data_IF_585662108783
#
_entry.id   IF_585662108783
#
_cell.length_a   1.000
_cell.length_b   1.000
_cell.length_c   1.000
_cell.angle_alpha   90.00
_cell.angle_beta   90.00
_cell.angle_gamma   90.00
#
_symmetry.space_group_name_H-M   'P 1'
#
loop_
_entity.id
_entity.type
_entity.pdbx_description
1 polymer ?
#
# COMPACT_ATOMS: atom_id res chain seq x y z
N UNK A 1 -17.57 -17.89 9.00
CA UNK A 1 -16.16 -17.47 7.73
C UNK A 1 -15.92 -16.21 7.96
N UNK A 2 -14.66 -15.93 8.24
CA UNK A 2 -14.45 -13.96 8.40
C UNK A 2 -14.41 -13.24 6.69
N UNK A 3 -14.98 -12.35 6.39
CA UNK A 3 -14.92 -11.39 5.18
C UNK A 3 -14.44 -10.52 6.34
N UNK A 4 -12.87 -10.44 5.07
CA UNK A 4 -11.87 -9.01 5.79
C UNK A 4 -12.39 -7.78 4.62
N UNK A 5 -12.62 -6.63 5.57
CA UNK A 5 -12.99 -5.39 4.75
C UNK A 5 -11.55 -5.15 4.74
N UNK A 6 -11.39 -4.40 3.12
CA UNK A 6 -10.25 -3.78 3.01
C UNK A 6 -10.27 -1.51 3.58
N UNK A 7 -9.79 -1.37 4.34
CA UNK A 7 -10.08 -0.21 5.49
C UNK A 7 -9.98 1.23 4.19
N UNK A 8 -8.64 0.52 3.42
CA UNK A 8 -8.11 1.40 2.17
C UNK A 8 -8.46 0.92 0.94
N UNK A 9 -8.13 2.14 -0.16
CA UNK A 9 -8.82 1.92 -1.42
C UNK A 9 -7.44 2.12 -2.56
N UNK A 10 -8.13 1.53 -3.57
CA UNK A 10 -6.83 1.85 -4.49
C UNK A 10 -7.07 2.88 -4.78
N UNK A 11 -5.82 3.63 -5.11
CA UNK A 11 -5.38 5.21 -5.31
C UNK A 11 -5.05 5.99 -4.00
N UNK A 12 -5.66 5.54 -3.41
CA UNK A 12 -5.57 6.35 -1.75
C UNK A 12 -3.77 6.62 -0.98
N UNK A 13 -3.64 7.84 -0.82
CA UNK A 13 -2.16 7.69 -0.58
C UNK A 13 -2.18 6.84 1.04
N UNK A 14 -1.13 6.19 1.30
CA UNK A 14 -0.66 5.61 2.94
C UNK A 14 0.38 5.95 3.43
N UNK A 15 0.88 5.87 4.45
CA UNK A 15 2.10 5.94 5.17
C UNK A 15 2.39 4.69 6.22
N UNK A 16 3.58 3.87 5.96
CA UNK A 16 4.01 2.94 7.07
C UNK A 16 4.13 3.69 8.36
N UNK A 17 3.33 2.92 9.59
CA UNK A 17 3.45 3.17 10.95
C UNK A 17 4.34 3.35 11.76
N UNK A 18 5.49 2.62 11.14
CA UNK A 18 6.93 2.30 11.57
C UNK A 18 7.97 3.14 10.93
N UNK A 19 7.79 2.55 9.48
CA UNK A 19 9.42 3.24 8.86
C UNK A 19 9.00 4.40 7.94
N UNK A 20 9.68 4.62 7.39
CA UNK A 20 9.43 6.00 6.89
C UNK A 20 9.46 5.78 5.31
N UNK A 21 8.35 5.86 4.98
CA UNK A 21 7.89 5.68 3.68
C UNK A 21 6.46 5.98 3.82
N UNK A 22 6.10 6.31 2.24
CA UNK A 22 4.61 6.49 2.03
C UNK A 22 4.22 5.70 0.32
N UNK A 23 3.26 5.48 0.23
CA UNK A 23 2.94 5.06 -0.72
C UNK A 23 1.08 5.13 -1.96
N UNK A 24 1.14 4.73 -2.59
CA UNK A 24 -0.13 5.11 -3.40
C UNK A 24 -0.75 3.45 -3.57
N UNK A 25 -1.85 3.25 -3.21
CA UNK A 25 -2.40 1.55 -3.20
C UNK A 25 -2.77 1.79 -4.91
N UNK A 26 -2.11 0.69 -5.54
CA UNK A 26 -2.36 0.43 -6.44
C UNK A 26 -3.08 -1.08 -6.86
N UNK A 27 -3.40 -2.11 -5.74
CA UNK A 27 -3.88 -3.38 -5.76
C UNK A 27 -4.00 -3.54 -3.98
N UNK A 28 -5.20 -4.59 -3.52
CA UNK A 28 -5.68 -4.74 -2.17
C UNK A 28 -6.03 -6.85 -2.51
N UNK A 29 -5.38 -6.79 -1.73
CA UNK A 29 -5.48 -8.31 -1.18
C UNK A 29 -6.40 -8.42 -0.02
N UNK A 30 -7.62 -9.29 0.08
CA UNK A 30 -8.02 -8.94 1.30
C UNK A 30 -7.78 -10.35 2.35
N UNK A 31 -6.75 -11.03 1.83
CA UNK A 31 -5.88 -11.45 2.83
C UNK A 31 -4.60 -12.06 2.24
N UNK A 32 -3.57 -12.09 3.21
CA UNK A 32 -1.92 -12.50 2.97
C UNK A 32 -2.14 -13.02 1.19
N UNK A 33 -1.57 -12.69 0.39
CA UNK A 33 -1.50 -13.73 -1.21
C UNK A 33 0.08 -13.47 -1.56
N UNK A 34 1.06 -14.04 -0.58
CA UNK A 34 2.42 -13.66 -1.38
C UNK A 34 2.71 -15.35 -0.67
N UNK A 35 4.31 -14.91 -1.01
CA UNK A 35 5.04 -16.45 -1.21
C UNK A 35 5.34 -17.14 0.59
N UNK A 36 5.37 -17.94 1.53
CA UNK A 36 5.53 -19.00 2.53
C UNK A 36 7.46 -18.09 2.70
N UNK A 37 8.15 -18.00 1.72
CA UNK A 37 9.23 -17.53 1.80
C UNK A 37 9.57 -15.71 2.51
N UNK A 38 8.56 -14.84 1.47
CA UNK A 38 8.54 -13.41 1.71
C UNK A 38 8.20 -13.34 3.35
N UNK A 39 7.08 -14.32 3.84
CA UNK A 39 6.29 -13.84 4.93
C UNK A 39 7.56 -14.51 5.89
N UNK A 40 8.07 -15.68 6.00
CA UNK A 40 9.21 -15.89 6.62
C UNK A 40 10.45 -15.15 6.80
N UNK A 41 10.81 -14.40 5.63
CA UNK A 41 11.76 -13.29 5.97
C UNK A 41 11.42 -12.09 6.77
N UNK A 42 9.77 -12.08 6.76
CA UNK A 42 10.02 -11.07 7.82
C UNK A 42 10.50 -11.70 9.54
N UNK A 43 11.07 -10.67 10.73
CA UNK A 43 11.03 -10.94 11.54
C UNK A 43 10.23 -11.58 12.87
N UNK A 44 10.00 -12.24 13.19
CA UNK A 44 8.92 -12.97 13.77
C UNK A 44 8.34 -12.59 14.75
N UNK A 45 8.49 -11.50 15.61
CA UNK A 45 8.12 -10.36 16.34
C UNK A 45 7.53 -9.55 15.30
N UNK A 46 8.34 -8.95 14.37
CA UNK A 46 7.13 -8.13 13.58
C UNK A 46 6.47 -8.77 12.35
N UNK A 47 6.34 -9.99 12.48
CA UNK A 47 5.72 -10.72 11.37
C UNK A 47 3.99 -10.53 11.59
N UNK A 48 3.26 -9.63 10.49
CA UNK A 48 1.76 -9.47 10.58
C UNK A 48 0.72 -10.65 10.53
N UNK A 49 -0.63 -10.79 10.95
CA UNK A 49 -1.00 -11.94 10.76
C UNK A 49 -1.73 -12.36 9.07
N UNK A 50 -1.88 -13.17 8.44
CA UNK A 50 -2.12 -13.41 7.37
C UNK A 50 -3.80 -12.72 6.92
N UNK A 51 -4.40 -12.76 8.07
CA UNK A 51 -6.03 -12.96 8.14
C UNK A 51 -6.63 -11.42 8.36
N UNK A 52 -5.79 -10.73 7.73
CA UNK A 52 -6.27 -9.19 7.19
C UNK A 52 -5.78 -8.60 5.79
N UNK A 53 -6.36 -7.71 5.30
CA UNK A 53 -6.15 -7.23 3.77
C UNK A 53 -4.12 -6.49 3.94
N UNK A 54 -3.92 -6.62 2.93
CA UNK A 54 -2.55 -6.75 2.62
C UNK A 54 -2.36 -5.63 1.34
N UNK A 55 -1.88 -4.65 1.24
CA UNK A 55 -2.13 -3.60 -0.01
C UNK A 55 -0.63 -3.42 -0.44
N UNK A 56 -0.57 -3.39 -1.77
CA UNK A 56 0.52 -3.10 -2.90
C UNK A 56 0.37 -1.49 -2.92
N UNK A 57 2.01 -1.16 -2.75
CA UNK A 57 2.52 0.38 -2.84
C UNK A 57 3.34 0.63 -4.26
N UNK A 58 2.98 1.81 -4.71
CA UNK A 58 4.14 2.70 -5.49
C UNK A 58 4.26 3.57 -4.45
N UNK A 59 5.82 2.71 -3.57
CA UNK A 59 6.57 3.76 -2.49
C UNK A 59 7.62 4.75 -3.14
N UNK A 60 7.47 5.35 -1.80
CA UNK A 60 8.36 6.36 -1.82
C UNK A 60 9.12 6.75 -0.66
N UNK A 61 10.84 6.63 -0.57
CA UNK A 61 11.36 7.33 0.83
C UNK A 61 13.10 7.93 -0.12
N UNK A 62 12.58 9.20 1.06
CA UNK A 62 14.27 9.67 0.48
C UNK A 62 14.51 10.04 -0.79
N UNK A 63 13.95 9.38 -1.63
CA UNK A 63 14.13 9.75 -3.19
C UNK A 63 14.56 8.56 -3.77
N UNK A 64 14.25 7.39 -3.18
CA UNK A 64 13.91 6.01 -3.78
C UNK A 64 12.84 5.54 -3.96
N UNK A 65 12.33 4.99 -4.99
CA UNK A 65 10.67 4.80 -5.59
C UNK A 65 11.15 2.90 -5.08
N UNK A 66 9.73 2.27 -4.69
CA UNK A 66 10.06 0.76 -5.09
C UNK A 66 8.42 0.53 -4.70
N UNK A 67 8.06 -0.64 -4.86
CA UNK A 67 6.90 -1.34 -4.90
C UNK A 67 7.15 -2.05 -3.18
N UNK A 68 6.06 -2.05 -2.42
CA UNK A 68 5.75 -3.04 -1.35
C UNK A 68 4.67 -3.15 -1.42
N UNK A 69 4.78 -4.17 -0.09
CA UNK A 69 3.58 -5.38 0.40
C UNK A 69 3.33 -5.39 1.63
N UNK A 70 2.13 -4.87 1.88
CA UNK A 70 1.91 -4.02 3.43
C UNK A 70 0.42 -4.15 3.73
N UNK A 71 1.08 -5.12 5.38
CA UNK A 71 -0.34 -5.71 6.14
C UNK A 71 -0.91 -4.12 6.32
N UNK A 72 -2.58 -4.28 6.23
CA UNK A 72 -3.59 -3.18 6.78
C UNK A 72 -2.86 -2.46 8.28
N UNK A 73 -2.77 -3.74 9.16
CA UNK A 73 -2.42 -2.84 10.62
C UNK A 73 -1.37 -1.80 10.56
N UNK A 74 -0.23 -1.48 9.27
CA UNK A 74 0.80 -0.92 9.66
C UNK A 74 1.04 0.26 8.59
N UNK A 75 -0.29 0.27 8.24
CA UNK A 75 -0.34 2.04 7.06
C UNK A 75 -1.57 2.40 7.66
N UNK A 76 -1.11 3.74 7.64
CA UNK A 76 -1.67 4.76 8.23
C UNK A 76 -2.38 5.83 7.22
N UNK A 77 -3.82 6.53 6.79
CA UNK A 77 -3.87 7.53 6.27
C UNK A 77 -2.82 8.42 5.89
N UNK A 78 -1.97 9.02 4.81
CA UNK A 78 -1.35 10.18 4.68
C UNK A 78 -2.06 11.52 4.20
N UNK A 79 -1.95 12.48 5.44
CA UNK A 79 -2.90 13.21 4.91
C UNK A 79 -2.23 14.75 4.83
N UNK A 80 -0.88 14.37 4.52
CA UNK A 80 -0.11 15.65 3.89
C UNK A 80 -0.45 16.22 2.59
N UNK A 81 -1.20 15.80 1.33
CA UNK A 81 -1.75 15.57 0.48
C UNK A 81 -0.68 16.47 -0.11
N UNK A 82 0.77 15.53 -0.32
CA UNK A 82 1.69 15.67 -1.10
C UNK A 82 1.77 15.04 -2.47
N UNK A 83 2.13 14.76 -3.55
CA UNK A 83 2.47 14.26 -4.46
C UNK A 83 2.89 13.15 -4.29
N UNK A 84 2.78 11.46 -4.56
CA UNK A 84 3.75 10.47 -4.32
C UNK A 84 4.72 10.87 -5.65
N UNK A 85 5.79 10.53 -5.85
CA UNK A 85 7.17 11.20 -6.82
C UNK A 85 7.60 9.09 -7.18
N UNK A 86 6.65 8.85 -7.97
CA UNK A 86 6.67 7.07 -8.85
C UNK A 86 6.56 7.33 -9.94
N UNK A 87 7.52 6.99 -10.53
CA UNK A 87 7.35 6.75 -12.31
C UNK A 87 6.29 5.93 -12.36
N UNK A 88 5.85 4.87 -11.72
CA UNK A 88 4.63 3.90 -12.36
C UNK A 88 3.29 4.64 -11.93
N UNK A 89 3.20 5.74 -11.63
CA UNK A 89 1.76 6.64 -11.13
C UNK A 89 1.51 7.01 -12.74
N UNK A 90 2.04 7.24 -13.35
CA UNK A 90 1.59 8.22 -14.62
C UNK A 90 0.96 7.00 -15.51
N UNK A 91 1.64 5.96 -15.18
CA UNK A 91 1.33 4.69 -16.04
C UNK A 91 -0.04 4.11 -15.26
N UNK A 92 -0.56 4.36 -14.61
CA UNK A 92 -1.55 3.15 -13.57
C UNK A 92 -2.37 4.08 -13.57
N UNK A 93 -2.62 5.29 -13.21
CA UNK A 93 -3.38 6.42 -12.72
C UNK A 93 -3.25 7.64 -13.58
N UNK A 94 -4.44 7.76 -13.88
CA UNK A 94 -5.20 9.06 -14.82
C UNK A 94 -4.69 10.19 -14.22
N UNK A 95 -4.99 10.64 -13.28
CA UNK A 95 -5.16 11.92 -12.24
C UNK A 95 -5.64 11.73 -11.07
N UNK A 96 -5.60 12.84 -10.21
CA UNK A 96 -5.67 12.86 -9.07
C UNK A 96 -6.92 13.89 -8.89
N UNK A 97 -7.82 13.31 -7.86
CA UNK A 97 -9.50 13.76 -7.26
C UNK A 97 -9.34 14.06 -5.40
N UNK A 98 -8.43 15.19 -5.42
CA UNK A 98 -8.65 15.76 -3.74
C UNK A 98 -6.58 14.60 -3.69
N UNK A 99 -7.20 13.81 -2.60
CA UNK A 99 -6.03 12.99 -1.89
C UNK A 99 -5.37 12.25 -2.83
N UNK A 100 -6.47 11.04 -3.39
CA UNK A 100 -6.77 10.28 -4.14
C UNK A 100 -6.46 10.50 -5.63
N UNK A 101 -5.62 9.30 -6.06
CA UNK A 101 -5.22 8.92 -7.27
C UNK A 101 -6.20 8.33 -8.54
N UNK A 102 -6.95 8.63 -9.57
CA UNK A 102 -7.97 8.18 -9.88
C UNK A 102 -7.60 7.15 -11.26
N UNK A 103 -8.07 5.84 -11.17
CA UNK A 103 -7.90 4.85 -12.21
C UNK A 103 -8.51 5.16 -13.14
N UNK A 104 -7.86 4.78 -14.85
CA UNK A 104 -9.02 4.71 -15.61
C UNK A 104 -9.84 4.03 -15.71
N UNK A 105 -11.12 5.00 -16.58
CA UNK A 105 -12.36 3.89 -16.51
C UNK A 105 -12.28 3.35 -17.55
N UNK A 106 -13.29 2.19 -17.20
CA UNK A 106 -13.20 1.69 -18.74
C UNK A 106 -14.50 1.71 -19.46
#
# INVERSE_FOLDING_TARGET
>A
MSTNIAKFSIGEVVKHRHFDFRGVIYDVDFEFNNSEEWYQSIPKDGRPRKNQPFYHLLAESNDVTYEAYVSEQNLLIDDSNEPVKHPLIEEIFVGKKGTSYLKPSN
#
